data_IF_912308411355
#
_entry.id   IF_912308411355
#
_cell.length_a   1.000
_cell.length_b   1.000
_cell.length_c   1.000
_cell.angle_alpha   90.00
_cell.angle_beta   90.00
_cell.angle_gamma   90.00
#
_symmetry.space_group_name_H-M   'P 1'
#
loop_
_entity.id
_entity.type
_entity.pdbx_description
1 polymer ?
#
# COMPACT_ATOMS: atom_id res chain seq x y z
N UNK A 1 -5.71 -4.85 6.53
CA UNK A 1 -5.54 -5.05 5.41
C UNK A 1 -6.94 -4.47 4.35
N UNK A 2 -5.99 -3.10 4.11
CA UNK A 2 -7.20 -2.11 3.03
C UNK A 2 -7.18 -2.35 1.69
N UNK A 3 -8.34 -2.49 0.74
CA UNK A 3 -8.26 -2.83 -0.32
C UNK A 3 -9.10 -1.60 -1.34
N UNK A 4 -8.10 -1.27 -2.26
CA UNK A 4 -8.83 0.51 -2.77
C UNK A 4 -8.14 0.06 -4.20
N UNK A 5 -9.17 0.65 -5.55
CA UNK A 5 -9.39 0.72 -7.07
C UNK A 5 -7.69 1.83 -6.99
N UNK A 6 -6.75 1.79 -8.11
CA UNK A 6 -5.84 2.99 -8.69
C UNK A 6 -6.48 4.07 -8.87
N UNK A 7 -7.55 4.61 -9.26
CA UNK A 7 -8.52 5.58 -9.48
C UNK A 7 -8.44 6.47 -8.15
N UNK A 8 -9.01 5.65 -7.05
CA UNK A 8 -9.17 6.24 -5.44
C UNK A 8 -7.59 6.39 -4.97
N UNK A 9 -7.03 5.71 -5.14
CA UNK A 9 -5.84 5.87 -4.61
C UNK A 9 -4.94 7.01 -4.85
N UNK A 10 -5.08 7.19 -6.59
CA UNK A 10 -4.38 8.28 -6.99
C UNK A 10 -4.66 9.80 -6.62
N UNK A 11 -6.13 10.01 -6.44
CA UNK A 11 -6.78 11.16 -6.20
C UNK A 11 -6.80 11.55 -4.74
N UNK A 12 -6.48 10.38 -3.73
CA UNK A 12 -6.25 10.45 -2.39
C UNK A 12 -4.89 10.00 -1.65
N UNK A 13 -3.89 10.20 -3.08
CA UNK A 13 -1.92 9.07 -2.43
C UNK A 13 -1.58 9.82 -1.69
N UNK A 14 -1.93 11.00 -0.97
CA UNK A 14 -0.90 11.52 0.33
C UNK A 14 -1.80 10.68 1.39
N UNK A 15 -2.69 10.89 1.24
CA UNK A 15 -3.43 10.04 2.55
C UNK A 15 -3.54 8.63 2.59
N UNK A 16 -2.97 7.76 1.31
CA UNK A 16 -3.03 6.60 1.70
C UNK A 16 -1.27 6.22 1.79
N UNK A 17 -0.11 7.37 1.43
CA UNK A 17 0.92 7.30 1.88
C UNK A 17 1.14 7.12 3.73
N UNK A 18 0.25 8.49 3.97
CA UNK A 18 0.58 8.68 5.05
C UNK A 18 -0.17 7.59 6.07
N UNK A 19 -1.41 7.34 5.83
CA UNK A 19 -2.09 5.65 6.65
C UNK A 19 -0.97 4.59 6.12
N UNK A 20 -0.53 4.23 5.38
CA UNK A 20 0.32 3.10 5.33
C UNK A 20 1.70 3.54 6.50
N UNK A 21 2.58 4.61 6.51
CA UNK A 21 3.16 5.14 7.37
C UNK A 21 2.76 5.16 8.98
N UNK A 22 1.64 6.01 9.21
CA UNK A 22 1.15 5.68 10.60
C UNK A 22 0.24 5.06 11.37
N UNK A 23 -0.71 4.20 10.56
CA UNK A 23 -1.25 2.94 11.09
C UNK A 23 -0.35 2.01 10.88
N UNK A 24 0.62 1.93 10.05
CA UNK A 24 1.57 0.50 10.13
C UNK A 24 0.32 -0.51 9.13
N UNK A 25 -0.36 -0.01 8.24
CA UNK A 25 -1.81 -0.84 8.04
C UNK A 25 -0.85 -1.18 6.24
N UNK A 26 -0.83 -2.49 5.73
CA UNK A 26 -1.00 -2.67 4.16
C UNK A 26 -2.13 -1.89 3.13
N UNK A 27 -1.87 -1.80 2.09
CA UNK A 27 -3.08 -1.21 1.23
C UNK A 27 -2.62 -2.02 0.05
N UNK A 28 -3.36 -2.83 -0.42
CA UNK A 28 -3.83 -3.28 -1.76
C UNK A 28 -4.43 -2.69 -2.93
N UNK A 29 -3.70 -1.93 -4.13
CA UNK A 29 -4.32 -1.59 -4.76
C UNK A 29 -3.90 -2.48 -6.19
N UNK A 30 -5.87 -2.43 -6.66
CA UNK A 30 -6.23 -3.18 -8.07
C UNK A 30 -6.41 -1.95 -8.73
N UNK A 31 -6.13 -2.57 -10.13
CA UNK A 31 -6.13 -1.53 -11.64
C UNK A 31 -7.02 -2.73 -12.82
N UNK A 32 -7.84 -2.72 -13.33
CA UNK A 32 -8.63 -2.87 -13.79
C UNK A 32 -7.40 -3.83 -15.26
N UNK A 33 -7.30 -4.67 -15.89
CA UNK A 33 -6.25 -5.52 -16.44
C UNK A 33 -4.61 -5.21 -15.84
N UNK A 34 -4.38 -5.07 -15.17
CA UNK A 34 -3.32 -5.43 -14.62
C UNK A 34 -3.04 -5.98 -12.98
N UNK A 35 -2.64 -6.85 -12.76
CA UNK A 35 -2.27 -7.92 -11.13
C UNK A 35 -2.34 -6.91 -10.04
N UNK A 36 -2.89 -6.91 -8.95
CA UNK A 36 -3.11 -6.19 -7.76
C UNK A 36 -1.28 -5.96 -7.19
N UNK A 37 -1.44 -4.77 -6.46
CA UNK A 37 0.15 -4.50 -5.92
C UNK A 37 -0.10 -4.29 -4.30
N UNK A 38 0.65 -3.98 -3.82
CA UNK A 38 0.77 -3.95 -1.91
C UNK A 38 1.41 -2.77 -1.83
N UNK A 39 1.04 -1.81 -1.25
CA UNK A 39 1.82 -0.85 -0.76
C UNK A 39 1.70 -0.88 1.06
N UNK A 40 3.08 -0.80 1.32
CA UNK A 40 3.82 -0.69 2.57
C UNK A 40 4.64 0.49 2.77
N UNK A 41 5.21 0.87 4.14
CA UNK A 41 6.05 1.61 5.06
C UNK A 41 7.28 0.82 4.64
N UNK A 42 8.21 1.71 4.06
CA UNK A 42 9.59 0.98 4.11
C UNK A 42 10.21 0.32 5.12
N UNK A 43 10.13 0.92 6.56
CA UNK A 43 10.16 0.21 7.31
C UNK A 43 9.37 -1.45 7.76
N UNK A 44 8.36 -1.13 6.71
CA UNK A 44 7.95 -3.03 6.60
C UNK A 44 8.09 -3.61 6.16
N UNK A 45 8.45 -3.03 4.72
CA UNK A 45 9.65 -3.85 3.61
C UNK A 45 10.65 -4.26 4.19
N UNK A 46 11.57 -3.98 5.12
CA UNK A 46 13.00 -3.95 5.31
C UNK A 46 12.42 -5.06 5.98
N UNK A 47 12.19 -5.05 7.51
CA UNK A 47 11.76 -5.59 8.20
C UNK A 47 11.31 -7.31 7.68
N UNK A 48 10.37 -7.11 6.88
CA UNK A 48 10.12 -8.43 6.11
C UNK A 48 11.37 -9.06 5.23
N UNK A 49 11.81 -8.18 4.26
CA UNK A 49 13.13 -8.66 3.88
C UNK A 49 14.01 -9.03 4.98
N UNK A 50 14.29 -8.86 6.16
CA UNK A 50 15.28 -9.22 7.53
C UNK A 50 14.92 -10.79 7.88
N UNK A 51 13.79 -11.03 7.69
CA UNK A 51 12.92 -12.25 8.06
C UNK A 51 13.28 -13.44 7.19
N UNK A 52 13.53 -13.15 5.88
CA UNK A 52 13.79 -13.94 4.76
C UNK A 52 14.92 -14.36 4.77
#
# INVERSE_FOLDING_TARGET
>A
MKSMSYPESRARYAEVLDAVTNDREEIVITRAGHEPVVIVSLADDESLKETA
#
